data_IF_201214438423
#
_entry.id   IF_201214438423
#
_cell.length_a   1.000
_cell.length_b   1.000
_cell.length_c   1.000
_cell.angle_alpha   90.00
_cell.angle_beta   90.00
_cell.angle_gamma   90.00
#
_symmetry.space_group_name_H-M   'P 1'
#
loop_
_entity.id
_entity.type
_entity.pdbx_description
1 polymer ?
#
# COMPACT_ATOMS: atom_id res chain seq x y z
N UNK A 1 -13.72 7.93 17.07
CA UNK A 1 -14.56 8.85 16.62
C UNK A 1 -15.45 8.35 15.71
N UNK A 2 -16.77 8.76 15.15
CA UNK A 2 -17.41 8.61 13.98
C UNK A 2 -16.66 8.55 12.98
N UNK A 3 -15.66 9.88 12.93
CA UNK A 3 -15.50 10.84 11.72
C UNK A 3 -14.07 9.87 11.14
N UNK A 4 -13.63 9.45 12.08
CA UNK A 4 -12.33 8.31 11.72
C UNK A 4 -12.40 7.16 11.69
N UNK A 5 -13.60 5.93 12.29
CA UNK A 5 -14.70 4.84 11.35
C UNK A 5 -14.97 5.30 10.13
N UNK A 6 -15.30 6.09 9.79
CA UNK A 6 -15.79 6.69 8.11
C UNK A 6 -14.82 6.71 7.46
N UNK A 7 -13.20 7.06 8.10
CA UNK A 7 -12.56 7.49 6.88
C UNK A 7 -11.63 6.02 6.69
N UNK A 8 -11.75 5.42 8.05
CA UNK A 8 -10.65 3.93 7.60
C UNK A 8 -11.34 2.71 6.70
N UNK A 9 -13.25 3.22 6.87
CA UNK A 9 -14.48 2.61 6.27
C UNK A 9 -13.74 2.69 4.42
N UNK A 10 -14.12 4.31 3.76
CA UNK A 10 -13.31 4.63 2.78
C UNK A 10 -12.44 4.77 2.21
N UNK A 11 -10.95 4.35 3.50
CA UNK A 11 -9.58 3.64 3.45
C UNK A 11 -9.96 2.00 2.05
N UNK A 12 -10.80 1.68 3.41
CA UNK A 12 -11.02 0.02 2.52
C UNK A 12 -11.67 -0.17 1.56
N UNK A 13 -12.69 0.72 1.08
CA UNK A 13 -13.23 0.87 0.04
C UNK A 13 -12.37 0.94 -1.38
N UNK A 14 -11.33 2.15 -0.93
CA UNK A 14 -10.25 2.12 -1.89
C UNK A 14 -9.69 0.90 -1.98
N UNK A 15 -8.95 0.01 -1.37
CA UNK A 15 -8.20 -0.60 -1.53
C UNK A 15 -9.06 -2.01 -2.36
N UNK A 16 -10.41 -1.66 -1.89
CA UNK A 16 -11.29 -3.08 -2.86
C UNK A 16 -11.37 -2.47 -4.44
N UNK A 17 -11.53 -1.16 -4.48
CA UNK A 17 -11.68 -0.95 -5.88
C UNK A 17 -9.87 -0.99 -6.55
N UNK A 18 -8.99 -0.93 -5.94
CA UNK A 18 -7.68 -1.22 -6.53
C UNK A 18 -7.68 -2.54 -6.67
N UNK A 19 -7.68 -3.46 -5.57
CA UNK A 19 -7.85 -4.78 -6.14
C UNK A 19 -8.63 -5.35 -7.15
N UNK A 20 -9.81 -4.58 -7.38
CA UNK A 20 -10.47 -4.76 -8.58
C UNK A 20 -10.10 -4.56 -9.62
N UNK A 21 -9.58 -3.71 -9.95
CA UNK A 21 -9.46 -2.99 -11.15
C UNK A 21 -7.74 -4.02 -11.34
N UNK A 22 -6.86 -4.00 -10.59
CA UNK A 22 -5.61 -5.19 -10.73
C UNK A 22 -6.04 -6.43 -11.65
N UNK A 23 -7.38 -6.80 -11.50
CA UNK A 23 -7.65 -8.17 -11.62
C UNK A 23 -8.69 -8.01 -12.86
N UNK A 24 -9.31 -6.87 -13.56
CA UNK A 24 -10.63 -6.41 -14.58
C UNK A 24 -9.66 -6.09 -15.70
N UNK A 25 -10.04 -6.30 -16.74
CA UNK A 25 -9.32 -5.92 -18.20
C UNK A 25 -9.67 -4.72 -18.33
N UNK A 26 -8.76 -3.66 -18.72
CA UNK A 26 -8.49 -2.36 -19.37
C UNK A 26 -9.67 -1.51 -19.58
N UNK A 27 -10.41 -1.87 -20.35
CA UNK A 27 -11.93 -1.75 -21.35
C UNK A 27 -12.43 -1.54 -20.12
N UNK A 28 -12.40 -2.39 -19.00
CA UNK A 28 -14.09 -2.66 -18.21
C UNK A 28 -13.36 -1.89 -16.92
N UNK A 29 -12.16 -1.73 -16.40
CA UNK A 29 -11.41 -0.96 -15.72
C UNK A 29 -12.04 0.79 -15.76
N UNK A 30 -11.74 1.00 -16.27
CA UNK A 30 -12.02 2.42 -16.56
C UNK A 30 -12.59 2.86 -15.86
N UNK A 31 -14.34 2.62 -15.50
CA UNK A 31 -14.86 3.28 -14.86
C UNK A 31 -14.83 3.33 -13.71
N UNK A 32 -14.04 2.71 -12.97
CA UNK A 32 -13.93 2.32 -11.34
C UNK A 32 -12.63 2.89 -11.28
N UNK A 33 -11.49 3.04 -12.30
CA UNK A 33 -10.40 4.17 -11.99
C UNK A 33 -11.54 5.62 -11.65
N UNK A 34 -11.80 6.06 -12.71
CA UNK A 34 -12.44 6.95 -12.49
C UNK A 34 -13.17 7.27 -11.08
N UNK A 35 -14.21 6.18 -10.51
CA UNK A 35 -14.65 6.39 -9.15
C UNK A 35 -13.47 6.36 -8.19
N UNK A 36 -12.32 5.41 -8.34
CA UNK A 36 -11.24 5.37 -7.78
C UNK A 36 -10.38 6.59 -7.57
N UNK A 37 -10.30 7.60 -8.37
CA UNK A 37 -10.43 9.18 -8.56
C UNK A 37 -10.87 9.67 -7.53
N UNK A 38 -12.37 10.05 -7.44
CA UNK A 38 -13.39 10.64 -6.96
C UNK A 38 -12.76 10.30 -5.15
N UNK A 39 -12.76 9.33 -4.93
CA UNK A 39 -12.72 8.82 -3.87
C UNK A 39 -10.90 9.25 -3.03
N UNK A 40 -10.37 8.78 -4.09
CA UNK A 40 -8.91 9.88 -3.56
C UNK A 40 -8.96 11.17 -3.50
N UNK A 41 -9.81 12.13 -4.32
CA UNK A 41 -10.34 13.36 -3.88
C UNK A 41 -10.68 13.57 -2.42
N UNK A 42 -11.82 13.06 -2.42
CA UNK A 42 -12.77 12.70 -1.29
C UNK A 42 -11.59 12.59 0.00
N UNK A 43 -11.05 11.87 0.10
CA UNK A 43 -10.35 11.34 1.12
C UNK A 43 -8.84 12.73 1.81
N UNK A 44 -8.38 13.40 -0.11
CA UNK A 44 -7.68 14.30 0.32
C UNK A 44 -8.09 15.62 0.53
N UNK A 45 -9.83 15.97 0.31
CA UNK A 45 -10.35 16.70 1.31
C UNK A 45 -11.01 16.49 2.73
N UNK A 46 -10.50 15.40 2.81
CA UNK A 46 -10.69 15.51 4.52
C UNK A 46 -9.27 14.69 5.38
N UNK A 47 -8.05 15.67 4.77
CA UNK A 47 -6.78 15.40 5.29
C UNK A 47 -5.99 14.03 4.92
N UNK A 48 -6.64 13.49 4.02
CA UNK A 48 -6.19 11.95 4.19
C UNK A 48 -5.27 11.88 3.11
N UNK A 49 -3.75 12.19 2.84
CA UNK A 49 -3.14 11.77 1.67
C UNK A 49 -2.24 10.13 1.40
N UNK A 50 -2.23 9.53 0.37
CA UNK A 50 -1.56 8.12 0.25
C UNK A 50 -0.25 8.38 0.17
N UNK A 51 0.62 7.51 0.41
CA UNK A 51 1.60 7.57 0.74
C UNK A 51 2.64 6.37 -0.10
N UNK A 52 3.58 6.76 -0.57
CA UNK A 52 4.22 5.17 -0.82
C UNK A 52 5.91 5.19 -0.36
N UNK A 53 5.84 4.54 0.85
CA UNK A 53 7.50 4.80 1.53
C UNK A 53 8.68 4.54 0.80
N UNK A 54 9.18 3.11 0.35
CA UNK A 54 10.30 2.76 0.07
C UNK A 54 10.38 1.77 -1.03
N UNK A 55 10.98 2.54 -2.16
CA UNK A 55 11.36 1.58 -3.43
C UNK A 55 11.77 0.06 -3.48
N UNK A 56 11.11 -0.51 -4.21
CA UNK A 56 12.11 -2.37 -4.48
C UNK A 56 13.78 -1.75 -4.32
N UNK A 57 14.43 -2.56 -3.54
CA UNK A 57 15.49 -2.89 -3.24
C UNK A 57 16.07 -1.51 -2.35
N UNK A 58 15.18 -1.18 -1.54
CA UNK A 58 15.89 -0.22 -0.48
C UNK A 58 15.13 -0.77 0.69
N UNK A 59 16.17 0.10 1.88
CA UNK A 59 15.32 -1.15 3.07
C UNK A 59 14.74 -0.93 3.36
N UNK A 60 13.62 -1.77 4.15
CA UNK A 60 12.33 -2.04 4.36
C UNK A 60 12.48 -1.02 5.85
N UNK A 61 11.18 -0.27 6.13
CA UNK A 61 11.25 0.95 7.26
C UNK A 61 10.09 0.73 7.73
N UNK A 62 9.73 -0.32 9.20
CA UNK A 62 8.95 -0.73 10.03
C UNK A 62 8.42 0.22 10.60
N UNK A 63 8.82 1.86 10.18
CA UNK A 63 7.57 2.81 11.16
C UNK A 63 6.65 3.25 9.87
N UNK A 64 7.02 3.03 9.04
CA UNK A 64 6.04 3.27 7.83
C UNK A 64 5.54 2.21 7.04
N UNK A 65 5.81 1.01 7.25
CA UNK A 65 5.62 0.06 6.31
C UNK A 65 5.24 -1.16 6.94
N UNK A 66 4.25 -2.17 6.94
CA UNK A 66 4.00 -3.22 7.43
C UNK A 66 4.53 -4.90 6.45
N UNK A 67 5.06 -5.58 6.70
CA UNK A 67 5.41 -6.47 6.31
C UNK A 67 4.08 -7.94 5.71
N UNK A 68 3.57 -8.10 4.43
CA UNK A 68 2.73 -9.05 4.41
C UNK A 68 3.47 -10.67 3.90
N UNK A 69 4.09 -10.30 3.53
CA UNK A 69 5.11 -11.76 2.99
C UNK A 69 6.30 -11.58 2.44
N UNK A 70 6.93 -12.37 2.71
CA UNK A 70 9.01 -12.48 2.39
C UNK A 70 9.03 -13.44 0.96
N UNK A 71 10.25 -12.73 0.27
CA UNK A 71 10.64 -13.47 -0.84
C UNK A 71 11.87 -13.86 -0.21
N UNK A 72 12.32 -15.11 -0.66
CA UNK A 72 14.04 -15.51 -0.49
C UNK A 72 14.40 -15.42 -1.80
N UNK A 73 15.93 -14.93 -0.79
CA UNK A 73 16.72 -14.57 -1.90
C UNK A 73 18.00 -14.73 -1.63
N UNK A 74 18.78 -15.08 -3.02
CA UNK A 74 20.32 -15.78 -2.20
C UNK A 74 21.31 -14.69 -2.04
N UNK A 75 20.48 -13.52 -2.73
CA UNK A 75 21.56 -12.51 -2.43
C UNK A 75 21.46 -11.60 -0.83
N UNK A 76 22.30 -11.94 -0.29
CA UNK A 76 22.93 -11.16 0.90
C UNK A 76 22.69 -9.96 1.18
N UNK A 77 22.69 -9.17 -0.25
CA UNK A 77 22.62 -7.68 -0.39
C UNK A 77 21.34 -7.30 0.05
N UNK A 78 20.50 -8.26 -0.39
CA UNK A 78 18.73 -7.89 -0.79
C UNK A 78 18.42 -8.21 0.51
N UNK A 79 19.02 -8.83 1.71
CA UNK A 79 18.36 -8.74 2.64
C UNK A 79 17.61 -7.58 3.30
N UNK A 80 16.19 -8.48 4.10
CA UNK A 80 15.63 -6.68 4.39
C UNK A 80 15.56 -5.47 3.51
N UNK A 81 15.43 -5.35 2.52
CA UNK A 81 14.65 -4.56 1.93
C UNK A 81 13.72 -5.11 1.09
N UNK A 82 12.92 -3.87 0.66
CA UNK A 82 11.79 -3.77 -0.29
C UNK A 82 11.63 -4.35 -1.33
N UNK A 83 10.70 -6.40 -1.53
CA UNK A 83 10.87 -6.91 -2.97
C UNK A 83 9.68 -6.30 -3.90
N UNK A 84 8.42 -5.76 -2.94
CA UNK A 84 7.37 -4.83 -3.83
C UNK A 84 6.29 -4.08 -3.01
N UNK A 85 5.87 -3.15 -3.34
CA UNK A 85 4.69 -2.35 -2.64
C UNK A 85 3.38 -3.54 -3.00
N UNK A 86 2.71 -3.87 -2.02
CA UNK A 86 1.24 -4.52 -2.03
C UNK A 86 0.24 -3.68 -2.11
N UNK A 87 0.02 -2.60 -1.54
CA UNK A 87 -1.03 -1.32 -1.60
C UNK A 87 0.37 0.26 -0.82
N UNK A 88 -0.37 1.17 -0.61
CA UNK A 88 0.03 2.33 -0.93
C UNK A 88 -0.78 2.20 1.07
N UNK A 89 -0.03 3.15 1.21
CA UNK A 89 0.16 3.43 2.63
C UNK A 89 -1.55 4.80 2.85
N UNK A 90 -1.84 4.94 4.12
CA UNK A 90 -2.74 6.20 4.08
C UNK A 90 -2.50 7.16 5.55
N UNK A 91 -2.08 8.55 5.10
CA UNK A 91 -1.83 8.83 6.53
C UNK A 91 -2.83 10.61 6.65
N UNK A 92 -2.65 11.07 7.59
CA UNK A 92 -2.65 12.57 8.27
C UNK A 92 -1.79 13.35 8.78
N UNK A 93 -2.08 14.53 8.30
CA UNK A 93 -0.70 14.95 9.23
C UNK A 93 -0.03 15.04 10.43
N UNK A 94 -1.11 13.92 11.61
CA UNK A 94 -1.03 13.79 12.35
C UNK A 94 -0.19 12.10 12.98
N UNK A 95 -0.68 11.22 11.84
CA UNK A 95 -0.69 9.70 12.08
C UNK A 95 -1.00 9.07 10.70
N UNK A 96 -0.13 7.67 10.86
CA UNK A 96 -0.46 6.94 9.83
C UNK A 96 -1.93 6.53 10.15
N UNK A 97 -2.95 6.57 8.88
CA UNK A 97 -4.18 5.68 9.40
C UNK A 97 -3.72 4.11 8.69
N UNK A 98 -3.47 4.27 7.80
CA UNK A 98 -3.46 2.72 7.34
C UNK A 98 -1.83 2.58 6.64
N UNK A 99 -0.75 1.39 7.19
CA UNK A 99 0.78 1.05 6.83
C UNK A 99 0.70 0.84 5.71
N UNK A 100 1.63 1.60 4.62
CA UNK A 100 2.02 1.03 3.23
C UNK A 100 1.86 -0.80 3.31
N UNK A 101 1.53 -1.86 2.58
CA UNK A 101 2.22 -3.21 2.85
C UNK A 101 2.76 -3.61 1.61
N UNK A 102 4.20 -4.21 2.12
CA UNK A 102 4.96 -4.55 1.16
C UNK A 102 5.58 -5.87 1.62
N UNK A 103 6.10 -6.69 0.48
CA UNK A 103 7.08 -7.83 0.62
C UNK A 103 8.27 -7.84 0.82
N UNK A 104 9.20 -8.49 1.65
CA UNK A 104 10.43 -7.67 1.53
C UNK A 104 11.37 -9.09 1.18
N UNK A 105 13.05 -9.10 0.76
CA UNK A 105 13.44 -10.23 0.92
C UNK A 105 13.94 -10.53 1.78
N UNK A 106 13.65 -11.95 2.24
CA UNK A 106 15.18 -12.99 3.05
C UNK A 106 15.90 -13.55 2.55
N UNK A 107 17.67 -13.00 3.09
CA UNK A 107 18.42 -13.81 2.66
C UNK A 107 18.30 -15.10 3.23
N UNK A 108 18.50 -16.46 2.38
CA UNK A 108 18.24 -17.74 2.92
C UNK A 108 20.11 -17.98 2.15
N UNK A 109 20.99 -18.64 2.94
CA UNK A 109 21.92 -19.07 3.14
C UNK A 109 22.21 -20.11 2.48
N UNK A 110 23.01 -20.43 1.75
CA UNK A 110 23.22 -22.03 1.02
C UNK A 110 22.81 -23.16 2.50
N UNK A 111 22.63 -24.16 2.42
CA UNK A 111 22.06 -25.27 2.86
C UNK A 111 23.39 -26.25 2.62
#
# INVERSE_FOLDING_TARGET
QKADALIESLITLHLHFHMTIVVTPEAEARPFRSLLKELEIILQANGVRQYSGREKGELFDGGRQQVVSVVDTGDERLDNTVAEQVNVGFETADKIIRYETVKVYRFVGEV
#
